data_IF_589353170060
#
_entry.id   IF_589353170060
#
_cell.length_a   1.000
_cell.length_b   1.000
_cell.length_c   1.000
_cell.angle_alpha   90.00
_cell.angle_beta   90.00
_cell.angle_gamma   90.00
#
_symmetry.space_group_name_H-M   'P 1'
#
loop_
_entity.id
_entity.type
_entity.pdbx_description
1 polymer ?
#
# COMPACT_ATOMS: atom_id res chain seq x y z
N UNK A 1 -19.16 16.91 -59.29
CA UNK A 1 -19.32 15.09 -58.94
C UNK A 1 -19.96 14.71 -57.55
N UNK A 2 -21.53 14.48 -57.91
CA UNK A 2 -21.96 14.41 -57.20
C UNK A 2 -22.05 13.34 -56.26
N UNK A 3 -21.81 13.93 -55.00
CA UNK A 3 -21.37 12.79 -53.52
C UNK A 3 -23.06 12.92 -53.28
N UNK A 4 -24.00 11.58 -53.63
CA UNK A 4 -25.26 11.60 -53.18
C UNK A 4 -24.96 11.13 -51.60
N UNK A 5 -25.35 11.44 -50.78
CA UNK A 5 -25.29 11.13 -49.55
C UNK A 5 -26.21 10.38 -49.55
N UNK A 6 -26.35 9.37 -49.33
CA UNK A 6 -27.02 7.71 -49.53
C UNK A 6 -28.11 7.97 -48.35
N UNK A 7 -29.20 8.96 -48.42
CA UNK A 7 -30.04 8.67 -47.68
C UNK A 7 -30.96 8.11 -48.14
N UNK A 8 -30.95 6.49 -48.04
CA UNK A 8 -32.02 5.62 -48.65
C UNK A 8 -32.83 5.87 -47.50
N UNK A 9 -34.02 6.87 -47.94
CA UNK A 9 -35.30 6.82 -47.68
C UNK A 9 -35.66 5.37 -47.36
N UNK A 10 -35.88 4.98 -46.20
CA UNK A 10 -37.25 4.52 -45.11
C UNK A 10 -36.88 2.99 -45.75
N UNK A 11 -35.75 2.40 -46.22
CA UNK A 11 -35.61 0.95 -46.70
C UNK A 11 -34.37 -0.24 -46.23
N UNK A 12 -33.94 0.95 -45.39
CA UNK A 12 -32.48 0.43 -44.88
C UNK A 12 -32.69 0.84 -43.35
N UNK A 13 -32.03 0.12 -42.02
CA UNK A 13 -32.21 0.40 -40.79
C UNK A 13 -31.13 0.90 -40.36
N UNK A 14 -30.30 1.63 -41.32
CA UNK A 14 -28.97 2.75 -40.82
C UNK A 14 -28.76 3.19 -42.04
N UNK A 15 -27.93 4.53 -41.63
CA UNK A 15 -27.49 5.97 -42.40
C UNK A 15 -25.96 5.22 -42.71
N UNK A 16 -25.50 5.38 -43.78
CA UNK A 16 -24.02 5.09 -44.19
C UNK A 16 -23.24 6.33 -44.92
N UNK A 17 -22.36 6.85 -44.17
CA UNK A 17 -21.91 7.94 -44.77
C UNK A 17 -20.46 7.75 -45.47
N UNK A 18 -20.76 8.36 -46.75
CA UNK A 18 -19.87 7.70 -48.13
C UNK A 18 -20.00 6.25 -48.49
N UNK A 19 -19.88 6.61 -49.77
CA UNK A 19 -19.87 5.15 -50.63
C UNK A 19 -18.14 4.19 -49.62
N UNK A 20 -19.13 2.79 -48.66
CA UNK A 20 -17.66 2.30 -48.13
C UNK A 20 -17.47 2.75 -46.79
N UNK A 21 -17.91 3.70 -46.74
CA UNK A 21 -17.59 4.32 -45.41
C UNK A 21 -18.57 3.65 -44.09
N UNK A 22 -18.63 4.47 -43.16
CA UNK A 22 -19.10 4.27 -41.69
C UNK A 22 -20.90 4.09 -41.76
N UNK A 23 -21.47 2.73 -41.27
CA UNK A 23 -22.97 3.05 -40.94
C UNK A 23 -23.18 3.78 -39.19
N UNK A 24 -24.18 4.21 -39.46
CA UNK A 24 -24.87 4.83 -38.26
C UNK A 24 -26.06 4.07 -38.21
N UNK A 25 -26.60 3.17 -36.99
CA UNK A 25 -27.61 2.38 -36.85
C UNK A 25 -28.08 2.39 -35.63
N UNK A 26 -29.22 2.31 -35.40
CA UNK A 26 -30.21 1.57 -34.56
C UNK A 26 -29.79 0.37 -33.79
N UNK A 27 -29.50 -0.20 -32.70
CA UNK A 27 -29.93 -1.59 -32.23
C UNK A 27 -30.48 -1.19 -30.82
N UNK A 28 -31.57 -1.64 -30.50
CA UNK A 28 -32.99 -2.07 -29.48
C UNK A 28 -32.25 -0.76 -28.78
N UNK A 29 -32.22 1.09 -29.14
CA UNK A 29 -32.15 1.93 -28.80
C UNK A 29 -30.83 2.66 -28.59
N UNK A 30 -29.53 1.79 -28.99
CA UNK A 30 -28.36 2.33 -28.63
C UNK A 30 -28.05 2.56 -29.85
N UNK A 31 -26.90 4.01 -30.54
CA UNK A 31 -26.13 4.14 -31.50
C UNK A 31 -24.76 3.07 -31.59
N UNK A 32 -24.88 2.44 -32.76
CA UNK A 32 -23.29 1.85 -33.37
C UNK A 32 -23.52 2.29 -34.59
N UNK A 33 -22.00 2.54 -34.57
CA UNK A 33 -20.91 2.90 -35.39
C UNK A 33 -20.56 1.94 -35.69
N UNK A 34 -20.62 1.15 -37.34
CA UNK A 34 -20.43 -0.02 -37.40
C UNK A 34 -20.09 0.04 -39.01
N UNK A 35 -18.96 -0.91 -39.55
CA UNK A 35 -18.19 -0.54 -40.98
C UNK A 35 -19.52 -0.53 -41.82
N UNK A 36 -19.08 -0.58 -43.11
CA UNK A 36 -19.69 -0.77 -44.07
C UNK A 36 -19.95 -2.39 -45.14
N UNK A 37 -20.09 -3.23 -43.70
CA UNK A 37 -20.40 -4.28 -43.92
C UNK A 37 -21.22 -5.24 -42.76
N UNK A 38 -22.02 -3.95 -41.53
CA UNK A 38 -22.62 -4.02 -40.82
C UNK A 38 -21.77 -5.45 -40.19
N UNK A 39 -20.47 -5.95 -39.87
CA UNK A 39 -20.17 -6.69 -39.04
C UNK A 39 -19.29 -6.64 -38.58
N UNK A 40 -18.45 -5.43 -38.06
CA UNK A 40 -17.76 -4.69 -37.16
C UNK A 40 -18.03 -3.24 -36.65
N UNK A 41 -17.53 -3.32 -34.99
CA UNK A 41 -17.47 -1.87 -34.36
C UNK A 41 -16.74 -0.95 -35.41
N UNK A 42 -16.55 0.47 -35.36
CA UNK A 42 -15.60 1.25 -36.15
C UNK A 42 -14.83 2.01 -34.71
N UNK A 43 -14.19 2.96 -34.55
CA UNK A 43 -13.86 3.65 -33.77
C UNK A 43 -14.17 5.43 -34.29
N UNK A 44 -14.74 5.66 -32.93
CA UNK A 44 -14.78 7.45 -32.92
C UNK A 44 -14.31 8.07 -32.39
N UNK A 45 -13.68 9.11 -33.41
CA UNK A 45 -12.92 10.38 -32.80
C UNK A 45 -13.52 11.52 -32.64
N UNK A 46 -13.64 12.47 -31.41
CA UNK A 46 -14.08 13.55 -31.29
C UNK A 46 -12.83 14.09 -30.53
N UNK A 47 -13.33 15.68 -30.30
CA UNK A 47 -12.77 16.42 -29.42
C UNK A 47 -13.35 16.46 -28.21
N UNK A 48 -14.89 16.41 -28.05
CA UNK A 48 -15.39 15.91 -26.87
C UNK A 48 -16.70 15.12 -27.00
N UNK A 49 -16.81 14.15 -25.30
CA UNK A 49 -17.77 13.41 -25.36
C UNK A 49 -18.44 13.77 -24.28
N UNK A 50 -19.85 14.20 -24.19
CA UNK A 50 -20.81 14.76 -23.46
C UNK A 50 -21.72 13.81 -22.62
N UNK A 51 -21.98 13.53 -21.42
CA UNK A 51 -23.15 12.41 -21.04
C UNK A 51 -23.99 13.14 -19.78
N UNK A 52 -25.22 13.17 -20.80
CA UNK A 52 -26.38 14.38 -20.60
C UNK A 52 -26.89 13.10 -18.66
N UNK A 53 -27.28 11.97 -18.77
CA UNK A 53 -27.76 10.87 -17.89
C UNK A 53 -26.63 11.26 -16.42
N UNK A 54 -27.34 11.36 -15.39
CA UNK A 54 -26.75 10.86 -14.05
C UNK A 54 -25.49 9.79 -14.14
N UNK A 55 -25.70 8.74 -15.08
CA UNK A 55 -25.03 7.82 -15.09
C UNK A 55 -24.17 7.75 -15.28
N UNK A 56 -22.99 8.88 -15.47
CA UNK A 56 -21.73 8.83 -16.24
C UNK A 56 -21.33 8.21 -17.17
N UNK A 57 -19.80 8.24 -17.69
CA UNK A 57 -19.11 7.48 -18.52
C UNK A 57 -19.41 5.52 -18.23
N UNK A 58 -19.99 4.86 -19.00
CA UNK A 58 -20.07 3.90 -19.16
C UNK A 58 -19.24 3.11 -19.97
N UNK A 59 -18.05 2.06 -19.44
CA UNK A 59 -16.87 1.28 -19.91
C UNK A 59 -17.38 -0.15 -19.82
N UNK A 60 -17.28 -0.90 -21.44
CA UNK A 60 -17.28 -2.47 -21.20
C UNK A 60 -18.66 -2.90 -20.93
N UNK A 61 -19.97 -2.52 -20.86
CA UNK A 61 -21.16 -3.06 -20.47
C UNK A 61 -21.84 -3.92 -21.51
N UNK A 62 -20.88 -4.51 -22.43
CA UNK A 62 -20.82 -5.12 -23.60
C UNK A 62 -19.91 -6.17 -24.06
N UNK A 63 -19.42 -6.53 -22.94
CA UNK A 63 -17.88 -7.33 -22.94
C UNK A 63 -18.13 -8.56 -23.80
N UNK A 64 -17.82 -8.89 -24.78
CA UNK A 64 -18.17 -10.69 -25.25
C UNK A 64 -16.75 -11.02 -24.78
N UNK A 65 -16.93 -12.11 -23.86
CA UNK A 65 -15.73 -12.94 -23.03
C UNK A 65 -16.67 -13.62 -22.24
N UNK A 66 -15.68 -15.24 -21.60
CA UNK A 66 -16.27 -15.72 -21.08
C UNK A 66 -16.52 -15.05 -19.59
N UNK A 67 -17.55 -14.93 -19.12
CA UNK A 67 -18.11 -14.11 -17.88
C UNK A 67 -19.44 -13.70 -18.33
N UNK A 68 -19.36 -12.56 -16.85
CA UNK A 68 -21.10 -11.83 -16.81
C UNK A 68 -19.98 -10.35 -17.00
N UNK A 69 -21.13 -9.64 -18.14
CA UNK A 69 -21.11 -8.29 -18.68
C UNK A 69 -20.59 -7.27 -17.19
N UNK A 70 -19.44 -7.20 -17.09
CA UNK A 70 -19.04 -6.09 -15.82
C UNK A 70 -18.70 -4.71 -16.25
N UNK A 71 -18.94 -3.86 -16.25
CA UNK A 71 -19.12 -2.58 -16.26
C UNK A 71 -18.43 -1.89 -14.88
N UNK A 72 -17.32 -0.61 -16.25
CA UNK A 72 -16.83 0.37 -15.58
C UNK A 72 -17.61 1.63 -15.28
N UNK A 73 -17.60 1.81 -14.41
CA UNK A 73 -18.76 3.68 -14.61
C UNK A 73 -17.89 4.53 -14.04
N UNK A 74 -17.52 5.88 -14.72
CA UNK A 74 -16.77 7.25 -14.22
C UNK A 74 -18.22 8.04 -13.80
N UNK A 75 -18.25 8.40 -12.61
CA UNK A 75 -19.71 8.60 -12.37
C UNK A 75 -19.70 10.17 -11.28
N UNK A 76 -20.21 10.79 -11.72
CA UNK A 76 -20.51 12.08 -10.50
C UNK A 76 -21.14 11.74 -9.41
N UNK A 77 -21.03 12.22 -8.52
CA UNK A 77 -21.44 11.97 -6.97
C UNK A 77 -22.88 12.21 -7.35
N UNK A 78 -23.88 11.08 -6.44
CA UNK A 78 -24.98 11.08 -6.51
C UNK A 78 -25.67 12.16 -5.93
N UNK A 79 -25.19 12.66 -4.66
CA UNK A 79 -25.89 14.45 -4.11
C UNK A 79 -25.30 15.34 -5.01
N UNK A 80 -25.05 15.43 -5.75
CA UNK A 80 -24.84 16.49 -6.59
C UNK A 80 -23.55 17.03 -6.81
N UNK A 81 -23.41 18.20 -7.88
CA UNK A 81 -22.35 18.90 -7.24
C UNK A 81 -22.62 20.38 -7.44
N UNK A 82 -21.60 21.23 -6.81
CA UNK A 82 -22.31 22.74 -6.75
C UNK A 82 -21.01 23.76 -7.90
N UNK A 83 -20.13 23.15 -8.23
CA UNK A 83 -19.29 23.77 -8.71
C UNK A 83 -18.46 22.37 -10.08
N UNK A 84 -17.71 22.93 -11.24
CA UNK A 84 -17.19 21.77 -12.41
C UNK A 84 -15.41 21.57 -11.32
N UNK A 85 -14.91 20.71 -11.62
CA UNK A 85 -13.80 20.26 -10.94
C UNK A 85 -13.15 19.74 -12.50
N UNK A 86 -12.07 19.01 -12.45
CA UNK A 86 -11.07 18.50 -13.37
C UNK A 86 -10.13 18.09 -12.53
N UNK A 87 -10.27 16.74 -12.95
CA UNK A 87 -9.08 15.51 -12.64
C UNK A 87 -8.00 15.25 -13.64
N UNK A 88 -6.25 16.05 -13.54
CA UNK A 88 -5.61 15.46 -14.25
C UNK A 88 -4.98 14.19 -14.01
N UNK A 89 -5.05 12.85 -14.58
CA UNK A 89 -4.66 12.24 -14.36
C UNK A 89 -2.52 12.37 -14.55
N UNK A 90 -1.77 11.29 -14.10
CA UNK A 90 -0.58 10.92 -14.18
C UNK A 90 -0.32 10.68 -15.61
N UNK A 91 1.02 10.93 -16.06
CA UNK A 91 1.66 10.74 -17.53
C UNK A 91 1.94 9.18 -17.50
N UNK A 92 1.86 8.50 -16.72
CA UNK A 92 2.19 7.27 -16.44
C UNK A 92 1.39 6.43 -15.18
N UNK A 93 1.52 4.81 -15.57
CA UNK A 93 1.69 3.98 -14.78
C UNK A 93 2.29 4.51 -13.43
N UNK A 94 1.56 3.75 -12.47
CA UNK A 94 2.13 4.07 -10.84
C UNK A 94 3.34 2.86 -10.55
N UNK A 95 4.30 2.65 -10.14
CA UNK A 95 5.20 1.70 -9.68
C UNK A 95 3.83 0.88 -9.07
N UNK A 96 4.52 -0.37 -8.35
CA UNK A 96 3.91 -1.60 -7.67
C UNK A 96 4.18 -0.59 -6.23
N UNK A 97 2.79 -0.68 -5.28
CA UNK A 97 2.39 -0.25 -3.92
C UNK A 97 2.85 0.81 -3.82
N UNK A 98 2.61 1.52 -4.94
CA UNK A 98 2.10 3.09 -5.59
C UNK A 98 0.29 3.43 -5.58
N UNK A 99 -0.14 4.28 -4.63
CA UNK A 99 -1.56 4.99 -4.70
C UNK A 99 -1.48 5.84 -5.59
N UNK A 100 -2.59 6.20 -6.28
CA UNK A 100 -3.25 7.88 -6.64
C UNK A 100 -3.68 8.62 -5.64
N UNK A 101 -3.30 9.75 -5.39
CA UNK A 101 -3.28 10.69 -4.64
C UNK A 101 -3.86 11.95 -5.38
N UNK A 102 -4.39 12.64 -4.57
CA UNK A 102 -4.83 14.33 -5.02
C UNK A 102 -4.56 15.31 -4.35
N UNK A 103 -3.95 16.52 -5.30
CA UNK A 103 -3.59 17.79 -4.35
C UNK A 103 -4.30 18.46 -4.04
N UNK A 104 -5.98 17.80 -3.65
CA UNK A 104 -7.39 18.60 -3.28
C UNK A 104 -7.67 19.87 -4.48
N UNK A 105 -7.13 19.86 -5.56
CA UNK A 105 -7.05 20.49 -6.31
C UNK A 105 -7.63 19.94 -7.76
N UNK A 106 -7.97 18.86 -8.21
CA UNK A 106 -7.93 18.09 -9.15
C UNK A 106 -6.86 17.54 -10.18
N UNK A 107 -5.30 17.78 -8.96
CA UNK A 107 -4.14 16.93 -10.00
C UNK A 107 -4.05 16.15 -9.65
N UNK A 108 -3.90 14.42 -10.15
CA UNK A 108 -3.59 13.10 -9.08
C UNK A 108 -2.32 13.25 -9.29
N UNK A 109 -1.42 12.34 -8.20
CA UNK A 109 -0.19 12.03 -8.65
C UNK A 109 -0.01 10.87 -8.09
N UNK A 110 0.80 9.86 -8.53
CA UNK A 110 1.48 8.67 -7.88
C UNK A 110 2.41 8.57 -6.29
N UNK A 111 1.89 8.22 -5.24
CA UNK A 111 2.78 8.33 -4.02
C UNK A 111 3.10 6.52 -3.60
N UNK A 112 4.80 6.81 -2.88
CA UNK A 112 4.49 5.64 -1.77
C UNK A 112 3.63 5.68 -0.34
N UNK A 113 2.84 4.64 -0.22
CA UNK A 113 2.24 4.28 0.73
C UNK A 113 3.32 4.69 1.92
N UNK A 114 3.89 5.23 2.92
CA UNK A 114 4.59 4.73 3.87
C UNK A 114 3.20 4.99 5.35
N UNK A 115 3.48 3.59 5.60
CA UNK A 115 3.05 3.53 7.23
C UNK A 115 2.71 4.42 8.06
N UNK A 116 1.33 4.95 8.63
CA UNK A 116 2.04 6.08 9.48
C UNK A 116 2.21 5.68 10.67
N UNK A 117 3.31 6.78 10.76
CA UNK A 117 4.64 6.82 11.90
C UNK A 117 4.73 8.09 11.83
N UNK A 118 3.50 9.07 12.00
CA UNK A 118 3.45 10.45 12.64
C UNK A 118 2.99 10.52 13.87
N UNK A 119 3.78 10.63 14.65
CA UNK A 119 3.57 10.73 16.85
C UNK A 119 3.07 9.75 17.22
N UNK A 120 3.73 8.52 17.54
CA UNK A 120 3.43 7.71 18.53
C UNK A 120 4.07 6.75 19.06
N UNK A 121 3.37 5.97 20.36
CA UNK A 121 4.40 5.10 20.89
C UNK A 121 4.00 3.82 20.35
N UNK A 122 4.92 3.17 19.95
CA UNK A 122 5.35 1.65 19.53
C UNK A 122 5.99 0.57 20.53
N UNK A 123 5.76 -0.50 20.55
CA UNK A 123 6.02 -1.23 20.81
C UNK A 123 6.55 -2.51 19.87
N UNK A 124 7.83 -2.94 19.65
CA UNK A 124 8.13 -4.48 19.03
C UNK A 124 8.40 -5.30 20.10
N UNK A 125 8.77 -6.32 19.94
CA UNK A 125 8.56 -7.83 20.56
C UNK A 125 10.16 -8.62 19.37
N UNK A 126 10.79 -9.23 20.04
CA UNK A 126 12.10 -10.09 19.48
C UNK A 126 11.87 -11.52 20.63
N UNK A 127 11.92 -11.92 19.91
CA UNK A 127 12.56 -13.02 20.60
C UNK A 127 13.70 -13.53 20.70
N UNK A 128 14.40 -13.90 22.06
CA UNK A 128 15.32 -14.64 22.00
C UNK A 128 15.46 -16.59 22.82
N UNK A 129 16.15 -16.90 22.12
CA UNK A 129 16.04 -18.49 22.39
C UNK A 129 17.63 -18.89 23.25
N UNK A 130 17.66 -20.09 24.07
CA UNK A 130 18.87 -21.08 24.21
C UNK A 130 19.36 -21.27 22.18
N UNK A 131 20.40 -21.13 22.74
CA UNK A 131 21.65 -21.34 21.24
C UNK A 131 21.16 -20.77 20.07
N UNK A 132 20.36 -19.51 20.32
CA UNK A 132 20.76 -17.98 19.37
C UNK A 132 21.75 -18.09 18.80
N UNK A 133 21.76 -17.20 17.31
CA UNK A 133 23.06 -16.36 16.88
C UNK A 133 23.58 -15.58 18.30
N UNK A 134 25.03 -15.23 18.34
CA UNK A 134 25.32 -14.38 19.00
C UNK A 134 25.35 -12.92 18.95
N UNK A 135 24.56 -12.67 17.36
CA UNK A 135 23.92 -10.98 17.38
C UNK A 135 22.33 -11.66 17.09
N UNK A 136 21.37 -10.97 17.71
CA UNK A 136 20.16 -11.66 16.91
C UNK A 136 19.70 -10.32 16.63
N UNK A 137 19.25 -10.28 15.42
CA UNK A 137 18.43 -9.04 14.57
C UNK A 137 16.66 -8.88 14.89
N UNK A 138 16.88 -7.40 15.61
CA UNK A 138 15.19 -7.35 16.36
C UNK A 138 14.70 -6.30 14.64
N UNK A 139 14.28 -4.97 15.17
CA UNK A 139 13.59 -3.83 14.21
C UNK A 139 14.77 -2.96 13.73
N UNK A 140 13.99 -1.89 12.73
CA UNK A 140 15.55 -1.04 12.79
C UNK A 140 14.23 0.53 13.39
N UNK A 141 14.99 1.10 14.65
CA UNK A 141 14.24 2.59 14.69
C UNK A 141 14.36 3.36 13.88
N UNK A 142 13.39 4.08 13.80
CA UNK A 142 13.58 5.18 12.65
C UNK A 142 14.37 6.59 13.32
N UNK A 143 14.93 7.26 12.47
CA UNK A 143 15.74 8.70 12.24
C UNK A 143 14.33 9.47 13.75
N UNK A 144 14.95 10.23 14.53
CA UNK A 144 14.37 11.19 15.79
C UNK A 144 14.00 10.24 17.29
N UNK A 145 13.33 8.53 16.71
CA UNK A 145 13.39 7.86 17.80
C UNK A 145 13.74 7.81 19.20
N UNK A 146 12.90 7.84 19.96
CA UNK A 146 13.16 7.71 21.43
C UNK A 146 12.87 6.23 21.96
N UNK A 147 13.72 5.63 22.62
CA UNK A 147 13.24 4.81 23.41
C UNK A 147 13.13 4.94 24.98
N UNK A 148 11.71 4.35 25.55
CA UNK A 148 11.30 4.74 26.83
C UNK A 148 11.89 3.47 27.74
N UNK A 149 11.31 2.45 26.80
CA UNK A 149 11.40 0.91 27.72
C UNK A 149 11.95 -0.09 27.04
N UNK A 150 12.91 -1.03 27.92
CA UNK A 150 13.43 -1.90 27.56
C UNK A 150 12.84 -3.05 28.48
N UNK A 151 12.21 -4.25 28.04
CA UNK A 151 11.79 -5.33 28.72
C UNK A 151 12.51 -6.40 28.88
N UNK A 152 12.37 -7.34 28.94
CA UNK A 152 13.65 -8.55 28.88
C UNK A 152 12.26 -9.69 29.82
N UNK A 153 11.54 -10.41 29.18
CA UNK A 153 10.33 -11.38 29.81
C UNK A 153 10.93 -12.65 29.89
N UNK A 154 11.66 -13.29 30.74
CA UNK A 154 11.90 -15.01 31.09
C UNK A 154 10.58 -15.83 30.34
N UNK A 155 10.32 -16.35 29.48
CA UNK A 155 9.69 -17.33 29.04
C UNK A 155 10.22 -18.82 30.10
N UNK A 156 11.34 -19.22 29.60
CA UNK A 156 11.71 -19.94 30.07
C UNK A 156 13.11 -19.92 31.19
N UNK A 157 13.60 -19.89 32.12
CA UNK A 157 14.86 -20.04 32.64
C UNK A 157 16.09 -20.32 32.18
N UNK A 158 17.04 -20.05 31.51
CA UNK A 158 18.44 -19.99 31.61
C UNK A 158 18.61 -21.07 32.89
N UNK A 159 19.28 -22.58 31.95
CA UNK A 159 19.62 -23.48 33.33
C UNK A 159 21.25 -23.67 33.01
N UNK A 160 21.81 -23.32 34.10
CA UNK A 160 23.23 -23.98 34.06
C UNK A 160 24.39 -22.53 33.29
N UNK A 161 25.22 -22.75 33.88
CA UNK A 161 26.39 -21.70 32.99
C UNK A 161 26.06 -20.37 33.19
N UNK A 162 26.72 -19.23 32.39
CA UNK A 162 26.71 -17.46 32.32
C UNK A 162 26.50 -17.37 31.23
N UNK A 163 25.71 -17.55 30.83
CA UNK A 163 24.70 -16.99 29.52
C UNK A 163 24.62 -15.55 29.40
N UNK A 164 24.92 -14.72 29.09
CA UNK A 164 24.37 -13.16 28.96
C UNK A 164 23.81 -12.66 27.58
N UNK A 165 22.98 -11.11 28.30
CA UNK A 165 22.89 -10.86 26.86
C UNK A 165 22.60 -9.51 27.63
N UNK A 166 22.98 -8.47 25.60
CA UNK A 166 22.63 -7.17 25.93
C UNK A 166 21.77 -6.69 24.85
N UNK A 167 21.18 -5.16 24.83
CA UNK A 167 20.00 -4.79 24.19
C UNK A 167 21.09 -3.62 23.13
N UNK A 168 21.71 -3.47 22.01
CA UNK A 168 22.12 -2.17 21.58
C UNK A 168 22.02 -2.17 19.79
N UNK A 169 23.32 -1.78 19.22
CA UNK A 169 23.16 -2.08 18.45
C UNK A 169 24.50 -2.37 17.49
N UNK A 170 25.03 -2.66 16.39
CA UNK A 170 26.03 -3.11 15.72
C UNK A 170 27.56 -2.31 16.54
N UNK A 171 28.74 -2.10 17.26
CA UNK A 171 29.85 -1.35 17.62
C UNK A 171 29.34 -0.82 19.19
N UNK A 172 27.80 -1.08 19.77
CA UNK A 172 27.48 -0.25 20.97
C UNK A 172 26.78 -1.44 21.33
N UNK A 173 26.96 -2.60 21.56
CA UNK A 173 26.19 -3.61 22.08
C UNK A 173 25.38 -3.52 23.09
N UNK A 174 25.73 -2.78 24.59
CA UNK A 174 25.54 -2.39 25.46
C UNK A 174 24.73 -0.84 25.55
N UNK A 175 24.19 -0.30 24.41
CA UNK A 175 23.57 0.99 24.14
C UNK A 175 22.26 1.23 25.08
N UNK A 176 21.20 0.02 24.86
CA UNK A 176 19.80 0.44 25.63
C UNK A 176 19.79 -0.36 26.98
N UNK A 177 20.58 -1.55 27.00
CA UNK A 177 20.26 -2.69 28.15
C UNK A 177 21.89 -3.35 27.91
N UNK A 178 22.55 -3.14 29.35
CA UNK A 178 23.45 -3.64 29.47
C UNK A 178 23.53 -5.42 30.62
N UNK A 179 24.26 -6.47 30.38
CA UNK A 179 23.87 -7.54 30.83
C UNK A 179 24.13 -7.54 32.59
N UNK A 180 24.66 -6.33 33.02
CA UNK A 180 24.36 -5.89 34.42
C UNK A 180 23.18 -6.05 35.01
N UNK A 181 22.45 -5.75 34.22
CA UNK A 181 20.46 -5.02 34.72
C UNK A 181 19.91 -6.49 34.27
N UNK A 182 20.34 -7.74 33.75
CA UNK A 182 19.09 -8.59 32.82
C UNK A 182 20.34 -10.12 33.63
N UNK A 183 19.27 -10.77 34.18
CA UNK A 183 19.71 -12.07 35.13
C UNK A 183 18.63 -12.89 34.01
N UNK A 184 19.56 -13.72 32.89
CA UNK A 184 18.41 -15.17 32.91
C UNK A 184 18.10 -16.06 33.48
N UNK A 185 18.71 -16.13 34.59
CA UNK A 185 18.95 -17.12 35.48
C UNK A 185 17.92 -17.10 36.44
N UNK A 186 17.07 -16.38 36.37
CA UNK A 186 15.97 -15.93 37.20
C UNK A 186 14.98 -16.98 36.87
N UNK A 187 13.75 -16.56 37.00
CA UNK A 187 12.12 -17.81 37.27
C UNK A 187 11.49 -16.99 36.01
N UNK A 188 11.23 -17.88 35.15
CA UNK A 188 10.17 -18.07 34.27
C UNK A 188 8.97 -16.77 34.50
N UNK A 189 9.23 -16.12 33.95
CA UNK A 189 7.61 -14.69 34.49
C UNK A 189 8.45 -13.87 34.48
N UNK A 190 9.89 -13.52 35.41
CA UNK A 190 10.24 -12.76 35.25
C UNK A 190 10.53 -11.73 34.19
N UNK A 191 10.43 -10.57 34.43
CA UNK A 191 10.32 -9.16 33.57
C UNK A 191 11.57 -8.18 34.21
N UNK A 192 12.79 -8.09 33.58
CA UNK A 192 13.95 -7.48 33.75
C UNK A 192 13.14 -6.07 33.01
N UNK A 193 12.90 -4.67 33.53
CA UNK A 193 12.43 -3.56 33.29
C UNK A 193 13.72 -2.40 32.78
N UNK A 194 14.70 -1.97 31.93
CA UNK A 194 15.27 -1.05 31.44
C UNK A 194 14.72 0.55 31.29
N UNK A 195 14.98 1.30 31.83
CA UNK A 195 14.78 2.83 31.42
C UNK A 195 16.07 3.50 30.86
N UNK A 196 15.88 3.14 29.94
CA UNK A 196 17.54 4.12 28.96
C UNK A 196 16.89 5.55 28.70
N UNK A 197 16.11 5.89 28.85
CA UNK A 197 16.03 7.05 28.35
C UNK A 197 16.86 8.20 27.94
N UNK A 198 16.82 7.97 26.65
CA UNK A 198 18.17 8.46 25.77
C UNK A 198 17.54 9.31 24.62
N UNK A 199 18.40 10.21 24.30
CA UNK A 199 17.67 11.47 23.64
C UNK A 199 17.35 10.53 22.08
N UNK A 200 16.63 11.39 21.34
CA UNK A 200 16.30 11.31 20.16
C UNK A 200 17.33 10.93 19.22
N UNK A 201 17.56 9.96 18.48
CA UNK A 201 18.56 9.45 17.59
C UNK A 201 18.18 9.96 16.13
N UNK A 202 19.24 10.97 16.07
CA UNK A 202 19.20 11.69 14.66
C UNK A 202 18.91 11.01 13.35
N UNK A 203 19.17 9.69 13.44
CA UNK A 203 19.29 8.66 12.34
C UNK A 203 18.89 6.84 12.79
N UNK A 204 18.50 6.40 11.75
CA UNK A 204 17.76 4.98 12.04
C UNK A 204 18.78 4.00 12.26
N UNK A 205 18.46 3.30 13.29
CA UNK A 205 19.14 2.43 14.17
C UNK A 205 18.42 0.65 13.95
N UNK A 206 19.46 -0.51 13.53
CA UNK A 206 19.18 -1.70 13.48
C UNK A 206 19.65 -1.83 14.81
N UNK A 207 18.25 -2.11 15.65
CA UNK A 207 18.70 -3.22 17.04
C UNK A 207 19.06 -4.47 16.94
N UNK A 208 20.10 -4.93 17.87
CA UNK A 208 20.59 -6.09 17.97
C UNK A 208 20.25 -6.86 19.69
N UNK A 209 20.08 -8.07 19.84
CA UNK A 209 20.49 -8.56 20.81
C UNK A 209 21.93 -8.89 20.69
N UNK A 210 22.85 -8.62 21.71
CA UNK A 210 24.06 -9.38 21.27
C UNK A 210 24.07 -10.77 23.10
N UNK A 211 23.72 -12.01 22.16
CA UNK A 211 23.70 -12.32 22.96
C UNK A 211 25.16 -13.56 23.41
N UNK A 212 25.53 -14.24 24.40
CA UNK A 212 26.33 -14.91 24.46
C UNK A 212 25.78 -16.23 25.12
N UNK A 213 25.91 -17.57 24.61
CA UNK A 213 25.08 -18.82 25.08
C UNK A 213 26.18 -19.48 26.40
N UNK A 214 27.19 -19.57 26.67
CA UNK A 214 28.07 -19.81 27.74
C UNK A 214 27.39 -21.64 27.16
N UNK A 215 27.84 -21.98 28.73
CA UNK A 215 27.24 -23.58 28.70
C UNK A 215 25.91 -23.76 29.01
N UNK A 216 24.87 -23.11 29.09
CA UNK A 216 23.87 -23.06 28.96
C UNK A 216 22.93 -24.48 28.70
N UNK A 217 22.13 -24.22 28.80
CA UNK A 217 21.13 -26.07 28.47
C UNK A 217 19.82 -25.84 28.05
N UNK A 218 19.17 -24.54 28.03
CA UNK A 218 17.95 -24.55 27.95
C UNK A 218 17.75 -23.15 28.40
N UNK A 219 16.63 -22.31 28.05
CA UNK A 219 16.06 -20.51 27.92
C UNK A 219 15.70 -20.01 26.93
N UNK A 220 14.50 -19.16 27.30
CA UNK A 220 14.42 -18.69 26.59
C UNK A 220 13.32 -16.96 26.68
N UNK A 221 13.49 -16.39 26.14
CA UNK A 221 12.99 -14.83 26.50
C UNK A 221 12.47 -13.84 25.54
N UNK A 222 11.06 -12.88 25.67
CA UNK A 222 11.00 -12.04 24.48
C UNK A 222 11.86 -10.48 25.14
N UNK A 223 12.02 -9.82 24.23
CA UNK A 223 12.74 -8.18 24.62
C UNK A 223 11.55 -7.49 23.73
N UNK A 224 10.73 -6.98 24.49
CA UNK A 224 9.75 -5.90 24.12
C UNK A 224 10.87 -4.06 24.04
N UNK A 225 10.60 -3.38 23.12
CA UNK A 225 11.60 -2.52 23.10
C UNK A 225 10.07 -1.19 22.65
N UNK A 226 9.80 -0.66 23.69
CA UNK A 226 8.48 0.77 23.40
C UNK A 226 9.34 1.86 22.81
N UNK A 227 9.30 2.64 22.36
CA UNK A 227 9.82 3.85 21.43
C UNK A 227 8.97 4.77 20.90
N UNK A 228 9.18 6.15 21.43
CA UNK A 228 8.41 7.03 20.56
C UNK A 228 9.07 7.12 19.67
N UNK A 229 8.53 7.79 18.51
CA UNK A 229 8.44 8.55 17.25
C UNK A 229 7.93 10.04 17.01
N UNK A 230 8.88 10.98 17.98
CA UNK A 230 8.19 11.84 17.25
C UNK A 230 8.92 12.46 16.10
N UNK A 231 8.14 12.59 15.07
CA UNK A 231 7.88 13.10 13.60
C UNK A 231 8.59 14.14 13.78
#
# INVERSE_FOLDING_TARGET
MAQILDLKGTSISSLQIEKGGVRLKNNSGDLQVKDSADSSFKKVTASQFETTNDTGLVINSDAASTGADWKITIARPSSGQTADYTLTLPTSAGSPSQVLTTNGSGTLSWTTVSGGASNGMFTDTTSLAFNSASSVSMFTLPANAVIHRVEVILDTAWVTGTATMTVGISGTTSKYAGSNLIDLYGSAGDCYVITPNQAANGSSESLIITYAASTASAGSARVLVSYSNPG
#
